data_IF_231836931406
#
_entry.id   IF_231836931406
#
_cell.length_a   1.000
_cell.length_b   1.000
_cell.length_c   1.000
_cell.angle_alpha   90.00
_cell.angle_beta   90.00
_cell.angle_gamma   90.00
#
_symmetry.space_group_name_H-M   'P 1'
#
loop_
_entity.id
_entity.type
_entity.pdbx_description
1 polymer ?
#
# COMPACT_ATOMS: atom_id res chain seq x y z
N UNK A 1 24.98 -27.23 4.65
CA UNK A 1 24.12 -28.69 4.31
C UNK A 1 22.77 -27.71 3.96
N UNK A 2 22.34 -28.45 3.14
CA UNK A 2 20.89 -27.49 2.31
C UNK A 2 19.50 -27.84 2.97
N UNK A 3 18.28 -27.41 2.89
CA UNK A 3 17.68 -28.24 2.83
C UNK A 3 16.06 -27.67 4.37
N UNK A 4 15.36 -26.46 3.62
CA UNK A 4 14.32 -26.56 3.67
C UNK A 4 13.42 -24.76 3.10
N UNK A 5 14.33 -24.77 1.96
CA UNK A 5 13.53 -23.59 1.08
C UNK A 5 12.79 -24.71 -0.05
N UNK A 6 12.44 -25.98 -0.30
CA UNK A 6 11.83 -26.27 -1.20
C UNK A 6 10.49 -26.32 -1.38
N UNK A 7 9.45 -25.93 -2.30
CA UNK A 7 8.27 -25.45 -2.73
C UNK A 7 7.23 -24.28 -2.19
N UNK A 8 7.76 -23.29 -2.08
CA UNK A 8 6.64 -22.21 -2.87
C UNK A 8 6.72 -21.69 -4.03
N UNK A 9 6.00 -22.20 -4.90
CA UNK A 9 5.76 -21.99 -6.03
C UNK A 9 4.99 -20.20 -6.37
N UNK A 10 5.99 -19.64 -6.40
CA UNK A 10 6.07 -18.33 -6.35
C UNK A 10 5.73 -18.66 -8.39
N UNK A 11 4.76 -18.22 -8.64
CA UNK A 11 3.88 -17.83 -10.31
C UNK A 11 5.30 -16.49 -10.55
N UNK A 12 5.88 -16.94 -11.66
CA UNK A 12 6.99 -16.67 -12.57
C UNK A 12 7.36 -15.03 -13.28
N UNK A 13 6.47 -14.68 -12.52
CA UNK A 13 6.47 -12.82 -13.00
C UNK A 13 6.71 -11.86 -11.91
N UNK A 14 6.35 -12.17 -10.82
CA UNK A 14 6.85 -11.30 -9.49
C UNK A 14 8.69 -11.41 -9.56
N UNK A 15 8.59 -10.10 -9.53
CA UNK A 15 10.27 -9.63 -9.71
C UNK A 15 10.66 -10.07 -8.49
N UNK A 16 11.78 -10.71 -8.71
CA UNK A 16 13.05 -11.36 -7.32
C UNK A 16 13.23 -9.88 -6.40
N UNK A 17 12.44 -9.71 -5.53
CA UNK A 17 12.51 -9.21 -4.05
C UNK A 17 14.25 -9.49 -4.33
N UNK A 18 15.66 -9.30 -3.75
CA UNK A 18 16.73 -9.75 -3.70
C UNK A 18 16.28 -9.24 -2.00
N UNK A 19 16.57 -11.06 -0.96
CA UNK A 19 16.11 -10.64 0.34
C UNK A 19 17.45 -10.31 0.77
N UNK A 20 17.18 -8.88 1.61
CA UNK A 20 18.30 -8.45 2.70
C UNK A 20 17.50 -8.25 3.69
N UNK A 21 18.28 -8.63 5.38
CA UNK A 21 17.23 -9.12 6.30
C UNK A 21 16.57 -7.89 6.98
N UNK A 22 15.30 -8.05 7.08
CA UNK A 22 14.55 -7.74 8.60
C UNK A 22 12.97 -7.18 7.74
N UNK A 23 12.96 -6.44 6.80
CA UNK A 23 11.77 -5.95 6.06
C UNK A 23 11.30 -7.03 4.78
N UNK A 24 11.78 -7.78 4.36
CA UNK A 24 11.30 -8.90 3.25
C UNK A 24 10.45 -9.94 3.84
N UNK A 25 10.77 -10.13 5.34
CA UNK A 25 10.00 -11.22 6.07
C UNK A 25 8.52 -10.59 6.27
N UNK A 26 8.48 -9.43 6.71
CA UNK A 26 7.54 -9.00 6.77
C UNK A 26 6.45 -8.80 5.61
N UNK A 27 6.96 -8.59 4.35
CA UNK A 27 5.95 -8.65 3.41
C UNK A 27 5.87 -9.80 2.81
N UNK A 28 6.50 -11.03 2.87
CA UNK A 28 6.10 -12.24 2.63
C UNK A 28 4.94 -12.52 3.29
N UNK A 29 4.93 -12.14 4.82
CA UNK A 29 3.46 -12.20 5.78
C UNK A 29 2.56 -11.73 5.13
N UNK A 30 2.67 -10.36 4.57
CA UNK A 30 1.07 -9.87 4.06
C UNK A 30 0.68 -10.56 3.51
N UNK A 31 2.02 -10.93 2.01
CA UNK A 31 1.12 -11.69 0.69
C UNK A 31 0.70 -12.88 1.54
N UNK A 32 1.16 -13.49 1.86
CA UNK A 32 0.27 -14.85 2.37
C UNK A 32 -0.96 -14.69 3.39
N UNK A 33 -1.55 -13.49 3.88
CA UNK A 33 -2.72 -13.02 4.48
C UNK A 33 -3.55 -13.25 3.39
N UNK A 34 -4.89 -14.30 3.82
CA UNK A 34 -5.34 -15.08 2.94
C UNK A 34 -6.79 -14.08 2.84
N UNK A 35 -7.43 -13.44 1.79
CA UNK A 35 -8.76 -12.27 2.08
C UNK A 35 -9.78 -13.44 1.54
N UNK A 36 -10.37 -13.32 2.79
CA UNK A 36 -12.22 -14.23 2.68
C UNK A 36 -12.27 -13.88 0.95
N UNK A 37 -13.45 -15.01 0.38
CA UNK A 37 -14.06 -14.90 -0.74
C UNK A 37 -15.10 -14.29 -0.51
N UNK A 38 -15.43 -14.03 0.57
CA UNK A 38 -17.21 -13.05 0.53
C UNK A 38 -16.21 -11.33 0.72
N UNK A 39 -15.19 -11.04 1.24
CA UNK A 39 -14.74 -9.80 0.94
C UNK A 39 -15.49 -8.79 -0.31
N UNK A 40 -15.81 -8.12 -0.33
CA UNK A 40 -16.93 -7.04 -1.33
C UNK A 40 -15.79 -6.15 -1.22
N UNK A 41 -15.23 -5.43 -0.63
CA UNK A 41 -14.46 -4.06 -0.70
C UNK A 41 -12.87 -3.94 -1.74
N UNK A 42 -12.79 -2.58 -1.80
CA UNK A 42 -11.58 -2.46 -2.33
C UNK A 42 -10.52 -3.53 -2.72
N UNK A 43 -9.71 -3.65 -3.65
CA UNK A 43 -8.81 -5.16 -3.61
C UNK A 43 -7.67 -4.63 -4.57
N UNK A 44 -6.53 -4.40 -4.02
CA UNK A 44 -5.20 -4.04 -4.40
C UNK A 44 -5.08 -5.53 -5.28
N UNK A 45 -4.98 -5.13 -6.58
CA UNK A 45 -4.32 -6.66 -7.96
C UNK A 45 -3.32 -6.36 -7.84
N UNK A 46 -2.60 -7.30 -7.47
CA UNK A 46 -0.66 -7.55 -6.88
C UNK A 46 -0.18 -6.25 -6.21
N UNK A 47 0.79 -5.96 -6.88
CA UNK A 47 2.09 -5.40 -5.90
C UNK A 47 1.45 -3.68 -5.94
N UNK A 48 0.77 -3.04 -6.77
CA UNK A 48 0.80 -1.77 -7.04
C UNK A 48 -0.74 -1.49 -6.62
N UNK A 49 -0.71 -0.06 -5.78
CA UNK A 49 -2.19 0.76 -5.34
C UNK A 49 -2.48 1.37 -7.15
N UNK A 50 -3.73 1.45 -7.47
CA UNK A 50 -3.67 2.18 -8.51
C UNK A 50 -4.76 3.11 -8.21
N UNK A 51 -5.31 3.91 -9.52
CA UNK A 51 -6.65 4.84 -8.90
C UNK A 51 -7.64 4.23 -8.84
N UNK A 52 -7.85 3.39 -9.36
CA UNK A 52 -9.77 2.37 -9.49
C UNK A 52 -9.54 2.41 -7.82
N UNK A 53 -8.64 0.96 -7.65
CA UNK A 53 -8.25 1.42 -5.73
C UNK A 53 -8.61 1.57 -4.95
N UNK A 54 -8.12 3.17 -5.40
CA UNK A 54 -8.11 4.08 -4.62
C UNK A 54 -9.20 4.97 -4.55
N UNK A 55 -10.20 5.36 -5.61
CA UNK A 55 -11.27 5.60 -5.98
C UNK A 55 -12.15 4.68 -4.86
N UNK A 56 -12.20 3.54 -5.07
CA UNK A 56 -13.35 2.45 -4.40
C UNK A 56 -13.37 2.49 -2.93
N UNK A 57 -12.41 2.40 -2.54
CA UNK A 57 -11.51 2.17 -1.16
C UNK A 57 -12.44 3.37 -0.40
N UNK A 58 -12.13 4.62 -1.13
CA UNK A 58 -12.96 6.06 -0.93
C UNK A 58 -14.33 5.82 -0.63
N UNK A 59 -15.00 5.25 -1.64
CA UNK A 59 -16.68 4.97 -1.43
C UNK A 59 -16.95 3.97 -0.94
N UNK A 60 -15.91 2.61 -0.33
CA UNK A 60 -16.11 2.17 0.43
C UNK A 60 -15.74 2.82 2.19
N UNK A 61 -15.22 3.44 2.22
CA UNK A 61 -15.43 4.59 3.74
C UNK A 61 -16.20 5.16 4.00
N UNK A 62 -17.11 5.53 2.69
CA UNK A 62 -18.28 6.87 2.86
C UNK A 62 -19.48 5.85 3.13
N UNK A 63 -19.51 4.40 2.30
CA UNK A 63 -20.40 3.86 3.02
C UNK A 63 -20.11 2.76 4.44
N UNK A 64 -19.18 3.46 5.37
CA UNK A 64 -18.53 2.74 6.52
C UNK A 64 -18.07 1.42 6.40
N UNK A 65 -17.81 0.82 4.96
CA UNK A 65 -16.99 -0.15 5.23
C UNK A 65 -15.60 -0.33 5.71
N UNK A 66 -14.85 -1.57 6.45
CA UNK A 66 -13.75 -1.74 6.03
C UNK A 66 -12.60 -2.36 5.23
N UNK A 67 -11.32 -1.14 4.86
CA UNK A 67 -10.40 -2.10 4.38
C UNK A 67 -9.76 -3.35 4.81
N UNK A 68 -9.00 -4.20 4.09
CA UNK A 68 -9.55 -5.27 4.55
C UNK A 68 -7.46 -5.30 4.78
N UNK A 69 -7.42 -6.00 6.32
CA UNK A 69 -5.63 -5.96 6.72
C UNK A 69 -4.73 -6.16 5.74
N UNK A 70 -4.81 -7.11 4.86
CA UNK A 70 -4.13 -7.16 3.98
C UNK A 70 -3.58 -5.98 3.24
N UNK A 71 -4.77 -5.01 2.32
CA UNK A 71 -4.44 -4.70 1.68
C UNK A 71 -3.65 -3.25 2.75
N UNK A 72 -4.46 -2.84 4.00
CA UNK A 72 -3.65 -1.76 4.79
C UNK A 72 -2.52 -1.87 5.44
N UNK A 73 -2.23 -3.12 5.63
CA UNK A 73 -0.34 -3.53 5.52
C UNK A 73 0.51 -3.38 4.62
N UNK A 74 -0.23 -3.76 3.67
CA UNK A 74 0.30 -3.16 2.27
C UNK A 74 0.74 -1.52 2.43
N UNK A 75 -0.34 -1.51 1.63
CA UNK A 75 0.04 0.55 1.97
C UNK A 75 0.95 1.07 3.23
N UNK A 76 0.67 0.64 4.07
CA UNK A 76 1.63 1.23 5.49
C UNK A 76 2.79 0.87 5.15
N UNK A 77 3.59 -0.38 4.51
CA UNK A 77 4.52 -0.93 4.70
C UNK A 77 5.23 0.23 3.23
N UNK A 78 4.60 0.18 1.78
CA UNK A 78 4.98 0.82 0.77
C UNK A 78 5.09 2.32 1.35
N UNK A 79 4.22 3.02 1.65
CA UNK A 79 4.22 4.55 2.65
C UNK A 79 5.67 4.75 2.94
N UNK A 80 5.99 3.61 4.06
CA UNK A 80 7.25 3.90 4.98
C UNK A 80 8.08 3.61 4.18
N UNK A 81 8.72 2.85 3.33
CA UNK A 81 9.63 2.88 2.43
C UNK A 81 9.87 3.89 1.79
N UNK A 82 8.52 4.54 1.40
CA UNK A 82 8.69 5.88 0.34
C UNK A 82 9.10 6.77 1.16
N UNK A 83 8.94 7.13 2.69
CA UNK A 83 9.17 8.24 3.44
C UNK A 83 10.46 7.94 4.16
N UNK A 84 10.88 6.95 4.79
CA UNK A 84 11.70 6.29 4.83
C UNK A 84 13.22 7.18 3.71
N UNK A 85 12.53 7.13 2.59
CA UNK A 85 13.41 7.11 1.43
C UNK A 85 13.92 8.89 1.50
N UNK A 86 12.89 9.22 2.09
CA UNK A 86 12.68 11.19 2.15
C UNK A 86 13.56 11.64 3.11
N UNK A 87 14.62 13.21 2.17
CA UNK A 87 14.75 13.90 3.56
C UNK A 87 14.01 14.34 4.73
N UNK A 88 14.03 15.21 5.66
CA UNK A 88 13.17 15.79 6.83
C UNK A 88 12.97 17.05 6.34
N UNK A 89 13.56 17.76 5.30
CA UNK A 89 12.67 18.69 4.14
C UNK A 89 12.96 18.31 3.24
N UNK A 90 11.74 18.53 1.96
CA UNK A 90 11.27 18.44 0.96
C UNK A 90 11.09 19.38 0.23
N UNK A 91 12.13 19.72 -1.09
CA UNK A 91 11.56 20.86 -1.51
C UNK A 91 10.64 20.36 -3.00
N UNK A 92 9.57 21.11 -3.14
CA UNK A 92 9.01 21.13 -3.99
C UNK A 92 8.74 22.16 -4.86
N UNK A 93 9.13 21.90 -6.21
CA UNK A 93 9.16 22.86 -6.98
C UNK A 93 8.10 22.89 -8.46
N UNK A 94 7.27 24.18 -8.11
CA UNK A 94 6.24 23.98 -8.97
C UNK A 94 6.56 25.29 -10.26
N UNK A 95 5.84 24.93 -11.54
CA UNK A 95 6.21 25.21 -12.70
C UNK A 95 5.07 26.04 -12.80
N UNK A 96 5.80 27.06 -13.84
CA UNK A 96 4.75 28.44 -13.65
C UNK A 96 3.23 27.67 -14.77
N UNK A 97 2.64 28.56 -14.38
CA UNK A 97 0.91 27.75 -14.70
C UNK A 97 0.58 26.60 -14.18
N UNK A 98 1.46 26.08 -13.27
CA UNK A 98 0.86 24.81 -12.36
C UNK A 98 0.45 25.54 -11.43
N UNK A 99 -0.44 24.67 -10.75
CA UNK A 99 -1.23 25.02 -8.92
C UNK A 99 -0.49 24.15 -7.55
N UNK A 100 -0.06 24.43 -6.79
CA UNK A 100 0.02 23.05 -5.51
C UNK A 100 -0.84 23.34 -4.53
N UNK A 101 -1.85 23.07 -3.85
CA UNK A 101 -2.86 22.98 -3.17
C UNK A 101 -1.99 22.80 -1.71
N UNK A 102 -2.37 23.53 -0.64
CA UNK A 102 -1.91 23.05 1.09
C UNK A 102 -2.92 22.99 1.71
N UNK A 103 -3.05 21.94 2.48
CA UNK A 103 -4.43 21.59 3.23
C UNK A 103 -3.67 21.61 4.59
N UNK A 104 -3.93 21.98 5.66
CA UNK A 104 -3.79 21.81 6.77
C UNK A 104 -4.23 20.88 7.71
N UNK A 105 -4.56 20.65 9.11
CA UNK A 105 -4.81 19.95 10.27
C UNK A 105 -6.24 19.35 9.65
N UNK A 106 -6.57 17.76 9.09
CA UNK A 106 -7.63 17.22 8.76
C UNK A 106 -8.37 16.59 10.38
N UNK A 107 -8.05 15.88 11.22
CA UNK A 107 -8.18 15.63 12.53
C UNK A 107 -8.86 14.57 12.56
N UNK A 108 -9.34 13.37 11.24
CA UNK A 108 -9.54 12.26 11.26
C UNK A 108 -10.65 12.31 10.15
N UNK A 109 -11.17 13.94 9.97
CA UNK A 109 -12.78 13.95 9.78
C UNK A 109 -12.38 13.03 7.78
N UNK A 110 -12.61 12.10 7.64
CA UNK A 110 -12.71 11.52 6.38
C UNK A 110 -13.93 12.09 5.42
N UNK A 111 -14.99 12.84 5.88
CA UNK A 111 -16.15 13.13 4.95
C UNK A 111 -15.70 14.87 4.77
N UNK A 112 -15.05 15.50 5.41
CA UNK A 112 -14.70 16.84 5.18
C UNK A 112 -13.47 16.75 3.76
N UNK A 113 -12.94 15.56 4.03
CA UNK A 113 -11.53 15.38 2.99
C UNK A 113 -12.74 15.11 1.63
N UNK A 114 -13.22 14.59 1.78
CA UNK A 114 -13.96 13.81 0.44
C UNK A 114 -15.09 14.58 -0.20
#
# INVERSE_FOLDING_TARGET
>A
MASFCDHIIIPSSTVAYNFTHGNDQIWCFVLMLDVEPQYSGARIEGDVVTLDFVKKMMEDFKNQKFLHKRYAFQIVLQTREILQSLPSLVDIHVRNGKRFTVCGDVHGQVIGLL
#
